data_IF_842098524632
#
_entry.id   IF_842098524632
#
_cell.length_a   1.000
_cell.length_b   1.000
_cell.length_c   1.000
_cell.angle_alpha   90.00
_cell.angle_beta   90.00
_cell.angle_gamma   90.00
#
_symmetry.space_group_name_H-M   'P 1'
#
loop_
_entity.id
_entity.type
_entity.pdbx_description
1 polymer ?
#
# COMPACT_ATOMS: atom_id res chain seq x y z
N UNK A 1 49.07 -38.54 39.23
CA UNK A 1 49.84 -36.65 40.13
C UNK A 1 50.89 -36.19 39.38
N UNK A 2 50.33 -35.79 38.88
CA UNK A 2 51.42 -34.15 38.42
C UNK A 2 50.62 -33.24 36.95
N UNK A 3 50.44 -32.17 37.81
CA UNK A 3 49.76 -31.26 36.65
C UNK A 3 51.27 -30.23 36.05
N UNK A 4 50.83 -29.45 34.79
CA UNK A 4 51.35 -28.62 34.35
C UNK A 4 52.03 -29.13 32.87
N UNK A 5 52.25 -27.79 32.44
CA UNK A 5 51.72 -26.63 31.72
C UNK A 5 51.18 -26.11 30.21
N UNK A 6 50.82 -25.24 30.12
CA UNK A 6 51.01 -24.21 28.80
C UNK A 6 51.12 -24.25 27.31
N UNK A 7 50.15 -23.79 26.53
CA UNK A 7 50.61 -22.81 25.86
C UNK A 7 49.45 -21.99 25.30
N UNK A 8 49.26 -20.63 25.42
CA UNK A 8 48.40 -20.02 24.42
C UNK A 8 49.04 -19.32 23.07
N UNK A 9 47.97 -18.44 22.78
CA UNK A 9 47.67 -17.70 21.65
C UNK A 9 48.07 -18.29 20.07
N UNK A 10 47.70 -17.96 18.82
CA UNK A 10 46.74 -16.88 18.68
C UNK A 10 45.82 -16.95 17.19
N UNK A 11 44.98 -16.03 17.11
CA UNK A 11 44.14 -15.66 15.49
C UNK A 11 43.23 -16.30 15.40
N UNK A 12 41.79 -15.59 15.44
CA UNK A 12 41.04 -15.14 14.09
C UNK A 12 40.62 -16.06 13.54
N UNK A 13 39.01 -15.55 12.89
CA UNK A 13 38.24 -14.28 12.49
C UNK A 13 37.03 -14.56 12.78
N UNK A 14 36.35 -13.22 12.60
CA UNK A 14 35.02 -12.98 13.55
C UNK A 14 33.79 -14.15 11.93
N UNK A 15 32.58 -13.89 12.60
CA UNK A 15 31.60 -14.38 12.09
C UNK A 15 30.57 -13.95 12.87
N UNK A 16 30.50 -12.89 13.64
CA UNK A 16 29.20 -12.06 14.40
C UNK A 16 27.94 -12.29 13.40
N UNK A 17 27.60 -12.91 13.46
CA UNK A 17 25.69 -13.34 12.68
C UNK A 17 25.14 -12.58 13.45
N UNK A 18 25.06 -11.03 13.23
CA UNK A 18 24.17 -10.09 13.12
C UNK A 18 22.84 -10.71 13.02
N UNK A 19 22.35 -11.38 13.89
CA UNK A 19 21.05 -11.35 14.10
C UNK A 19 20.44 -10.58 13.71
N UNK A 20 19.60 -10.22 13.10
CA UNK A 20 18.49 -9.45 12.59
C UNK A 20 17.31 -10.21 13.42
N UNK A 21 17.28 -10.07 15.00
CA UNK A 21 16.46 -10.77 15.77
C UNK A 21 15.38 -9.30 15.21
N UNK A 22 14.19 -8.89 14.39
CA UNK A 22 13.25 -8.07 14.17
C UNK A 22 12.20 -8.04 16.17
N UNK A 23 13.08 -6.32 16.04
CA UNK A 23 12.28 -6.19 17.78
C UNK A 23 11.04 -6.92 17.71
N UNK A 24 10.95 -7.53 19.08
CA UNK A 24 9.28 -8.07 19.05
C UNK A 24 8.68 -6.80 19.81
N UNK A 25 7.96 -6.19 18.90
CA UNK A 25 6.99 -4.68 19.40
C UNK A 25 5.92 -5.35 20.26
N UNK A 26 5.40 -6.61 20.44
CA UNK A 26 4.43 -7.23 21.59
C UNK A 26 5.70 -7.25 22.80
N UNK A 27 6.83 -7.45 22.89
CA UNK A 27 7.67 -7.51 24.23
C UNK A 27 8.01 -6.31 25.18
N UNK A 28 8.07 -4.73 24.03
CA UNK A 28 7.80 -3.73 25.04
C UNK A 28 6.43 -3.08 25.58
N UNK A 29 6.47 -2.41 26.61
CA UNK A 29 5.16 -1.65 27.31
C UNK A 29 5.00 -0.82 26.29
N UNK A 30 3.47 -0.58 25.73
CA UNK A 30 2.90 0.55 24.98
C UNK A 30 3.63 1.79 25.55
N UNK A 31 3.90 2.22 26.81
CA UNK A 31 3.88 3.69 27.33
C UNK A 31 5.20 3.81 27.00
N UNK A 32 6.49 2.61 26.91
CA UNK A 32 7.60 3.13 26.62
C UNK A 32 8.10 2.93 24.95
N UNK A 33 7.50 2.35 24.22
CA UNK A 33 7.15 3.16 22.52
C UNK A 33 6.51 4.52 22.46
N UNK A 34 5.23 5.28 23.60
CA UNK A 34 4.66 6.33 23.21
C UNK A 34 5.88 7.60 23.47
N UNK A 35 6.58 6.87 24.60
CA UNK A 35 7.46 8.30 25.22
C UNK A 35 8.95 7.88 24.64
N UNK A 36 9.64 7.28 24.32
CA UNK A 36 11.13 7.09 24.27
C UNK A 36 11.92 6.45 23.07
N UNK A 37 10.41 5.19 22.20
CA UNK A 37 11.37 4.57 21.46
C UNK A 37 10.55 4.68 19.99
N UNK A 38 10.47 5.53 19.54
CA UNK A 38 10.00 5.81 17.98
C UNK A 38 10.58 5.41 17.18
N UNK A 39 11.87 5.09 17.15
CA UNK A 39 12.74 4.57 16.35
C UNK A 39 12.82 2.74 16.07
N UNK A 40 11.86 2.18 17.10
CA UNK A 40 11.51 0.76 16.93
C UNK A 40 9.92 1.25 16.22
N UNK A 41 8.76 2.34 16.28
CA UNK A 41 7.65 2.27 15.55
C UNK A 41 8.36 2.57 14.15
N UNK A 42 9.27 3.60 13.76
CA UNK A 42 9.64 3.49 12.65
C UNK A 42 10.58 2.32 11.37
N UNK A 43 10.91 1.56 13.08
CA UNK A 43 11.52 0.19 12.21
C UNK A 43 10.87 -1.30 12.45
N UNK A 44 9.57 -0.78 12.93
CA UNK A 44 8.07 -1.76 12.84
C UNK A 44 8.15 -2.49 11.16
N UNK A 45 8.21 -3.95 11.02
CA UNK A 45 7.62 -4.79 9.83
C UNK A 45 5.91 -4.15 9.73
N UNK A 46 6.21 -3.55 8.67
CA UNK A 46 4.58 -2.72 8.29
C UNK A 46 3.50 -3.98 8.44
N UNK A 47 2.32 -3.58 9.66
CA UNK A 47 1.61 -4.81 9.59
C UNK A 47 0.02 -3.57 8.96
N UNK A 48 -0.90 -4.44 8.24
CA UNK A 48 -1.90 -3.73 7.93
C UNK A 48 -1.80 -3.50 6.45
N UNK A 49 -2.56 -2.49 6.24
CA UNK A 49 -3.03 -2.35 4.40
C UNK A 49 -2.37 -0.71 4.55
N UNK A 50 -2.06 -0.57 3.06
CA UNK A 50 -1.05 0.67 2.66
C UNK A 50 -1.88 2.25 3.17
N UNK A 51 -2.54 2.04 4.04
CA UNK A 51 -3.80 2.63 4.85
C UNK A 51 -3.11 2.65 6.20
N UNK A 52 -2.94 1.85 6.49
CA UNK A 52 -1.88 1.57 8.10
C UNK A 52 -0.56 2.20 7.85
N UNK A 53 -0.37 2.01 7.35
CA UNK A 53 1.61 2.36 7.09
C UNK A 53 1.17 4.02 6.72
N UNK A 54 0.66 4.34 5.57
CA UNK A 54 0.35 5.75 5.74
C UNK A 54 0.08 7.05 6.88
N UNK A 55 -0.84 5.88 7.47
CA UNK A 55 -1.41 6.59 9.00
C UNK A 55 -0.03 6.88 10.11
N UNK A 56 0.57 5.74 9.78
CA UNK A 56 1.76 5.14 10.96
C UNK A 56 2.65 6.64 10.70
N UNK A 57 3.17 6.54 9.24
CA UNK A 57 3.91 7.46 8.63
C UNK A 57 3.93 9.46 9.07
N UNK A 58 2.78 9.63 9.09
CA UNK A 58 1.94 11.11 9.20
C UNK A 58 1.59 11.09 11.00
N UNK A 59 1.52 10.47 11.46
CA UNK A 59 1.53 10.37 13.08
C UNK A 59 2.97 10.43 13.89
N UNK A 60 3.66 10.06 12.89
CA UNK A 60 5.09 9.98 13.48
C UNK A 60 5.72 11.33 12.86
N UNK A 61 5.03 12.36 12.26
CA UNK A 61 5.89 13.69 11.22
C UNK A 61 4.87 14.35 11.89
N UNK A 62 3.25 14.14 12.42
CA UNK A 62 2.82 14.87 13.34
C UNK A 62 3.51 15.03 15.09
N UNK A 63 3.78 13.79 15.17
CA UNK A 63 3.99 13.77 16.68
C UNK A 63 5.94 14.63 16.98
N UNK A 64 6.57 14.60 15.75
CA UNK A 64 7.89 15.21 15.89
C UNK A 64 7.51 16.84 15.38
N UNK A 65 6.78 17.16 14.85
CA UNK A 65 6.14 18.27 14.76
C UNK A 65 6.02 19.11 16.19
N UNK A 66 5.04 18.43 17.13
CA UNK A 66 4.49 18.84 18.12
C UNK A 66 5.50 18.51 19.31
N UNK A 67 6.63 17.67 19.27
CA UNK A 67 8.19 17.45 19.98
C UNK A 67 8.74 18.63 19.74
N UNK A 68 9.11 19.18 18.61
CA UNK A 68 10.03 20.12 18.34
C UNK A 68 8.93 21.36 18.86
N UNK A 69 7.80 22.02 18.77
CA UNK A 69 6.92 22.88 19.34
C UNK A 69 6.78 23.30 20.87
N UNK A 70 7.61 21.82 21.59
CA UNK A 70 7.32 21.44 23.11
C UNK A 70 5.69 21.36 23.73
N UNK A 71 5.02 20.64 22.16
CA UNK A 71 3.94 20.56 23.08
C UNK A 71 3.42 18.83 23.22
N UNK A 72 4.46 18.69 24.50
CA UNK A 72 4.57 17.20 24.65
C UNK A 72 3.07 16.63 24.57
N UNK A 73 1.62 16.95 25.34
CA UNK A 73 0.67 16.44 25.35
C UNK A 73 0.38 15.80 23.90
N UNK A 74 0.25 16.34 22.94
CA UNK A 74 0.17 15.83 21.81
C UNK A 74 0.95 15.83 20.79
N UNK A 75 2.28 16.04 21.14
CA UNK A 75 3.52 14.62 21.00
C UNK A 75 2.98 13.18 21.44
N UNK A 76 2.68 13.15 22.50
CA UNK A 76 2.31 11.63 22.55
C UNK A 76 0.78 11.06 22.13
N UNK A 77 -0.12 11.81 22.42
CA UNK A 77 -0.74 11.89 21.72
C UNK A 77 -0.56 10.97 20.75
N UNK A 78 -0.28 11.98 19.09
CA UNK A 78 0.48 11.11 17.94
C UNK A 78 1.50 10.25 17.98
N UNK A 79 2.56 10.15 18.76
CA UNK A 79 3.24 8.78 18.89
C UNK A 79 2.06 7.38 19.17
N UNK A 80 1.07 7.75 20.34
CA UNK A 80 0.03 6.84 20.38
C UNK A 80 -0.83 6.40 19.30
N UNK A 81 -0.93 7.39 18.18
CA UNK A 81 -1.78 6.90 17.30
C UNK A 81 -0.81 6.51 16.33
N UNK A 82 0.39 6.58 15.96
CA UNK A 82 1.66 6.03 15.58
C UNK A 82 1.83 4.81 15.65
N UNK A 83 2.22 3.98 16.68
CA UNK A 83 2.21 2.72 17.27
C UNK A 83 0.96 1.89 17.03
N UNK A 84 -0.61 2.67 17.24
CA UNK A 84 -1.49 1.93 17.09
C UNK A 84 -2.06 1.55 15.53
N UNK A 85 -1.51 2.44 14.79
CA UNK A 85 -1.12 2.41 13.23
C UNK A 85 -0.44 1.05 12.72
N UNK A 86 0.80 1.67 13.05
CA UNK A 86 1.88 0.36 12.97
C UNK A 86 1.69 -1.08 13.42
N UNK A 87 1.02 -1.48 14.81
CA UNK A 87 0.15 -2.65 15.21
C UNK A 87 -0.81 -2.91 14.13
N UNK A 88 -1.09 -1.76 12.72
CA UNK A 88 -2.70 -2.39 12.22
C UNK A 88 -4.06 -2.25 12.92
N UNK A 89 -4.42 -1.65 13.94
CA UNK A 89 -5.51 -1.39 14.45
C UNK A 89 -6.24 -0.54 13.41
N UNK A 90 -7.67 -0.02 13.41
CA UNK A 90 -8.75 0.53 13.23
C UNK A 90 -8.33 1.77 13.64
N UNK A 91 -6.82 2.85 13.86
CA UNK A 91 -7.23 4.01 14.28
C UNK A 91 -8.31 4.98 13.42
N UNK A 92 -9.00 6.10 14.52
CA UNK A 92 -9.91 6.66 13.97
C UNK A 92 -8.95 8.27 13.82
N UNK A 93 -9.64 9.02 13.07
CA UNK A 93 -9.72 10.26 13.17
C UNK A 93 -10.33 10.77 14.20
N UNK A 94 -9.27 11.86 15.01
CA UNK A 94 -9.93 12.58 15.98
C UNK A 94 -11.42 13.13 15.82
N UNK A 95 -11.95 12.98 17.52
CA UNK A 95 -12.93 13.81 17.54
C UNK A 95 -13.09 15.26 17.33
N UNK A 96 -13.53 16.39 16.71
CA UNK A 96 -13.99 17.80 16.97
C UNK A 96 -13.79 17.79 18.45
N UNK A 97 -14.38 17.17 19.27
CA UNK A 97 -14.68 17.42 20.50
C UNK A 97 -13.87 16.98 21.52
N UNK A 98 -12.75 16.88 20.94
CA UNK A 98 -11.11 16.50 21.58
C UNK A 98 -10.44 18.12 21.80
N UNK A 99 -11.08 18.92 20.79
CA UNK A 99 -10.56 20.43 21.42
C UNK A 99 -11.23 21.61 21.44
N UNK A 100 -10.92 22.00 22.45
CA UNK A 100 -12.02 23.52 22.46
C UNK A 100 -11.34 24.86 21.41
N UNK A 101 -12.77 24.32 20.89
CA UNK A 101 -13.07 25.29 19.40
C UNK A 101 -14.26 26.16 19.54
N UNK A 102 -14.04 27.37 19.12
CA UNK A 102 -15.12 28.36 18.63
C UNK A 102 -16.21 27.41 17.67
N UNK A 103 -17.62 28.19 17.84
CA UNK A 103 -18.75 27.20 17.28
C UNK A 103 -18.19 27.60 15.74
N UNK A 104 -17.88 28.18 14.92
CA UNK A 104 -17.49 28.53 13.66
C UNK A 104 -16.72 27.34 13.41
N UNK A 105 -15.44 26.93 14.05
CA UNK A 105 -14.97 26.00 13.45
C UNK A 105 -15.26 24.22 14.02
N UNK A 106 -15.66 24.33 15.25
CA UNK A 106 -16.48 23.37 14.97
C UNK A 106 -17.28 22.89 13.97
N UNK A 107 -18.36 23.63 13.55
CA UNK A 107 -19.09 23.73 12.31
C UNK A 107 -18.31 22.67 11.03
N UNK A 108 -18.02 23.41 10.60
CA UNK A 108 -16.40 23.64 9.56
C UNK A 108 -15.66 22.09 9.86
N UNK A 109 -15.15 21.87 10.80
CA UNK A 109 -14.16 20.68 11.75
C UNK A 109 -15.59 19.66 11.25
N UNK A 110 -16.76 19.54 12.07
CA UNK A 110 -17.44 18.52 11.76
C UNK A 110 -17.89 17.85 10.47
N UNK A 111 -18.28 19.25 9.66
CA UNK A 111 -18.55 19.10 8.27
C UNK A 111 -17.28 18.31 7.46
N UNK A 112 -16.06 18.86 7.58
CA UNK A 112 -14.52 18.53 6.71
C UNK A 112 -14.92 16.51 7.34
N UNK A 113 -14.79 16.13 8.73
CA UNK A 113 -14.88 14.61 9.66
C UNK A 113 -15.78 14.19 8.58
N UNK A 114 -16.92 14.70 8.76
CA UNK A 114 -17.96 13.91 8.25
C UNK A 114 -17.60 13.10 6.34
N UNK A 115 -17.57 14.29 5.72
CA UNK A 115 -17.26 14.32 4.08
C UNK A 115 -16.17 12.93 4.13
N UNK A 116 -14.87 12.85 4.75
CA UNK A 116 -14.03 11.98 4.89
C UNK A 116 -14.11 10.92 5.34
N UNK A 117 -15.00 10.87 6.64
CA UNK A 117 -15.59 9.54 7.11
C UNK A 117 -16.62 8.64 5.69
N UNK A 118 -17.50 9.76 5.08
CA UNK A 118 -18.00 9.09 3.99
C UNK A 118 -17.33 8.39 2.94
N UNK A 119 -16.21 8.92 2.49
CA UNK A 119 -15.25 8.63 1.73
C UNK A 119 -14.78 6.91 1.91
N UNK A 120 -14.33 7.13 3.19
CA UNK A 120 -13.45 6.14 3.98
C UNK A 120 -15.17 4.68 3.34
N UNK A 121 -16.38 4.94 4.42
CA UNK A 121 -17.33 3.84 4.45
C UNK A 121 -17.74 4.12 2.73
N UNK A 122 -17.21 4.78 1.14
CA UNK A 122 -17.55 4.51 0.26
C UNK A 122 -15.81 3.25 -0.50
N UNK A 123 -15.18 2.86 0.53
CA UNK A 123 -14.17 2.12 -0.01
C UNK A 123 -12.44 2.85 -0.19
N UNK A 124 -12.58 4.38 -0.08
CA UNK A 124 -11.51 5.15 0.02
C UNK A 124 -10.48 4.52 0.52
N UNK A 125 -9.89 4.03 1.87
CA UNK A 125 -9.35 3.31 2.33
C UNK A 125 -9.08 2.18 1.14
N UNK A 126 -9.03 1.40 0.45
CA UNK A 126 -8.87 0.43 -0.49
C UNK A 126 -8.08 0.82 -1.67
N UNK A 127 -8.98 2.12 -2.30
CA UNK A 127 -8.71 2.37 -3.58
C UNK A 127 -7.89 3.92 -3.56
N UNK A 128 -8.22 4.37 -2.41
CA UNK A 128 -6.55 5.32 -2.09
C UNK A 128 -6.05 5.28 -0.85
N UNK A 129 -5.35 4.12 -0.97
CA UNK A 129 -4.88 3.90 1.21
C UNK A 129 -3.87 5.04 1.07
N UNK A 130 -2.83 5.91 0.28
CA UNK A 130 -2.15 6.91 0.96
C UNK A 130 -2.86 8.57 1.16
N UNK A 131 -3.86 8.51 0.00
CA UNK A 131 -4.19 9.42 -0.17
C UNK A 131 -5.73 9.46 1.32
N UNK A 132 -6.24 8.44 1.89
CA UNK A 132 -6.87 8.30 2.70
C UNK A 132 -5.80 8.60 4.61
N UNK A 133 -5.26 8.07 3.68
CA UNK A 133 -4.01 8.47 5.25
C UNK A 133 -3.52 9.76 5.48
N UNK A 134 -3.60 10.57 4.24
CA UNK A 134 -2.71 11.93 4.30
C UNK A 134 -4.18 12.63 4.67
N UNK A 135 -5.11 12.31 4.22
CA UNK A 135 -6.54 13.33 4.78
C UNK A 135 -6.41 13.24 6.31
N UNK A 136 -6.64 12.12 6.95
CA UNK A 136 -6.92 11.56 8.03
C UNK A 136 -5.42 12.30 8.86
N UNK A 137 -4.14 12.09 8.59
CA UNK A 137 -3.46 12.63 9.30
C UNK A 137 -3.79 14.74 9.29
N UNK A 138 -3.90 14.93 8.32
CA UNK A 138 -4.05 16.13 8.05
C UNK A 138 -5.07 16.91 8.74
N UNK A 139 -6.13 16.12 8.55
CA UNK A 139 -7.52 16.72 9.14
C UNK A 139 -7.44 16.73 11.00
N UNK A 140 -6.71 15.53 11.58
CA UNK A 140 -6.03 15.91 12.86
C UNK A 140 -5.36 17.07 12.65
N UNK A 141 -4.31 17.45 12.16
CA UNK A 141 -3.30 18.17 12.57
C UNK A 141 -3.92 19.74 12.06
N UNK A 142 -5.35 20.03 11.21
CA UNK A 142 -6.36 20.93 11.23
C UNK A 142 -6.68 21.19 12.45
N UNK A 143 -7.61 19.89 12.96
CA UNK A 143 -8.09 19.94 14.70
C UNK A 143 -7.20 20.59 15.31
N UNK A 144 -5.94 20.24 15.75
CA UNK A 144 -5.20 20.62 16.49
C UNK A 144 -4.64 21.64 16.62
N UNK A 145 -4.20 22.59 15.27
CA UNK A 145 -3.74 23.76 15.13
C UNK A 145 -4.76 25.10 15.17
N UNK A 146 -6.35 24.32 14.95
CA UNK A 146 -7.37 25.51 15.54
C UNK A 146 -7.61 25.42 16.73
N UNK A 147 -7.26 25.13 17.58
CA UNK A 147 -6.86 24.86 19.24
C UNK A 147 -6.39 26.41 19.31
N UNK A 148 -4.83 25.37 18.74
CA UNK A 148 -3.69 26.63 19.23
C UNK A 148 -3.47 28.18 18.32
N UNK A 149 -4.79 28.09 17.48
CA UNK A 149 -5.26 29.43 16.75
C UNK A 149 -3.59 30.19 15.89
N UNK A 150 -2.94 28.87 15.23
CA UNK A 150 -1.62 28.95 14.44
C UNK A 150 -2.48 29.56 12.74
N UNK A 151 -2.36 30.58 12.68
CA UNK A 151 -3.30 30.61 11.31
C UNK A 151 -2.41 30.17 9.80
N UNK A 152 -1.07 29.88 10.32
CA UNK A 152 -0.45 29.84 9.24
C UNK A 152 -0.05 28.10 9.17
N UNK A 153 -0.33 27.42 10.24
CA UNK A 153 -0.59 25.93 10.45
C UNK A 153 -1.68 25.30 10.13
N UNK A 154 -2.64 26.46 10.58
CA UNK A 154 -4.60 25.45 10.00
C UNK A 154 -4.12 25.47 8.16
N UNK A 155 -3.39 27.17 7.99
CA UNK A 155 -3.78 27.03 6.48
C UNK A 155 -3.10 25.44 5.78
N UNK A 156 -2.03 25.31 6.17
CA UNK A 156 -0.80 24.43 5.93
C UNK A 156 -1.92 23.06 5.74
N UNK A 157 -2.46 22.55 6.92
CA UNK A 157 -2.72 21.82 7.25
C UNK A 157 -4.41 21.30 6.62
N UNK A 158 -5.06 22.18 6.73
CA UNK A 158 -6.47 22.12 5.95
C UNK A 158 -6.40 22.06 4.24
N UNK A 159 -5.25 22.57 4.23
CA UNK A 159 -4.37 22.50 2.24
C UNK A 159 -4.13 21.38 2.24
N UNK A 160 -3.72 20.67 3.29
CA UNK A 160 -3.14 19.20 2.72
C UNK A 160 -4.41 18.43 2.55
N UNK A 161 -5.36 18.43 3.81
CA UNK A 161 -6.44 17.61 3.91
C UNK A 161 -7.65 17.87 2.68
N UNK A 162 -7.69 19.30 2.22
CA UNK A 162 -8.57 19.46 1.01
C UNK A 162 -7.93 18.29 -0.17
N UNK A 163 -6.26 18.91 -0.34
CA UNK A 163 -5.62 18.06 -1.86
C UNK A 163 -6.11 16.44 -1.65
N UNK A 164 -5.49 15.94 -0.40
CA UNK A 164 -5.70 14.43 -0.36
C UNK A 164 -7.49 14.19 -0.36
N UNK A 165 -8.05 15.39 -0.06
CA UNK A 165 -9.61 14.59 -0.57
C UNK A 165 -10.14 14.51 -2.05
N UNK A 166 -9.73 15.56 -2.57
CA UNK A 166 -8.91 15.69 -4.04
C UNK A 166 -9.01 14.55 -4.87
N UNK A 167 -7.57 13.77 -4.48
CA UNK A 167 -6.83 12.12 -4.99
C UNK A 167 -8.24 11.27 -4.46
N UNK A 168 -8.87 11.25 -2.80
CA UNK A 168 -9.41 10.62 -2.78
C UNK A 168 -10.92 10.40 -3.94
N UNK A 169 -10.81 11.78 -3.93
CA UNK A 169 -12.65 12.19 -5.04
C UNK A 169 -12.57 11.50 -6.28
N UNK A 170 -11.24 11.76 -7.22
CA UNK A 170 -10.43 11.27 -7.88
C UNK A 170 -10.58 9.72 -8.13
N UNK A 171 -9.65 8.84 -6.97
CA UNK A 171 -10.21 7.46 -7.00
C UNK A 171 -11.23 6.67 -7.06
N UNK A 172 -11.62 7.46 -6.11
CA UNK A 172 -13.34 6.85 -6.16
C UNK A 172 -14.31 7.39 -7.16
N UNK A 173 -13.84 7.83 -7.91
CA UNK A 173 -14.53 8.56 -9.09
C UNK A 173 -14.15 7.42 -10.00
N UNK A 174 -13.16 6.90 -9.93
CA UNK A 174 -12.30 6.48 -10.56
C UNK A 174 -13.41 4.67 -10.88
N UNK A 175 -14.15 4.51 -11.69
CA UNK A 175 -14.29 2.61 -11.89
C UNK A 175 -13.41 1.86 -12.14
N UNK A 176 -11.95 2.28 -12.46
CA UNK A 176 -10.63 1.71 -13.21
C UNK A 176 -10.18 0.97 -11.98
N UNK A 177 -10.97 0.22 -11.36
CA UNK A 177 -10.43 -1.07 -10.47
C UNK A 177 -10.90 -2.67 -10.80
N UNK A 178 -11.68 -2.42 -12.10
CA UNK A 178 -11.31 -3.88 -12.91
C UNK A 178 -10.21 -4.78 -13.18
N UNK A 179 -9.99 -5.73 -12.36
CA UNK A 179 -8.63 -6.60 -12.89
C UNK A 179 -9.55 -7.76 -13.70
N UNK A 180 -9.31 -8.07 -15.06
CA UNK A 180 -9.64 -9.22 -15.61
C UNK A 180 -8.27 -9.86 -15.78
N UNK A 181 -8.91 -11.36 -15.97
CA UNK A 181 -7.73 -12.11 -15.71
C UNK A 181 -8.20 -13.70 -16.72
N UNK A 182 -7.15 -13.73 -17.68
CA UNK A 182 -7.77 -14.87 -18.83
C UNK A 182 -6.71 -16.14 -18.59
N UNK A 183 -6.85 -16.87 -18.08
CA UNK A 183 -6.36 -17.82 -17.83
C UNK A 183 -5.93 -19.33 -19.22
N UNK A 184 -4.71 -19.92 -18.98
CA UNK A 184 -4.56 -20.32 -20.12
C UNK A 184 -4.55 -22.02 -20.08
N UNK A 185 -4.19 -22.82 -20.85
CA UNK A 185 -4.45 -24.60 -20.60
C UNK A 185 -2.56 -24.54 -20.40
N UNK A 186 -2.12 -26.14 -19.75
CA UNK A 186 -1.02 -26.50 -19.81
C UNK A 186 0.00 -26.04 -21.38
N UNK A 187 1.16 -25.32 -21.49
CA UNK A 187 1.86 -25.58 -22.31
C UNK A 187 1.20 -24.63 -23.56
N UNK A 188 0.16 -23.85 -23.45
CA UNK A 188 -0.29 -23.12 -24.29
C UNK A 188 -0.37 -21.97 -23.88
N UNK A 189 -0.96 -21.13 -25.28
CA UNK A 189 -0.66 -19.41 -25.28
C UNK A 189 -2.32 -19.30 -26.11
N UNK A 190 -2.55 -20.60 -26.62
CA UNK A 190 -4.10 -19.45 -27.26
C UNK A 190 -5.14 -19.36 -26.54
N UNK A 191 -6.06 -18.16 -27.52
CA UNK A 191 -7.79 -18.09 -26.38
C UNK A 191 -8.62 -19.35 -26.35
N UNK A 192 -8.99 -19.31 -25.02
CA UNK A 192 -10.17 -20.23 -24.86
C UNK A 192 -11.11 -19.60 -25.54
N UNK A 193 -12.33 -20.30 -25.23
CA UNK A 193 -13.79 -18.94 -25.83
C UNK A 193 -13.81 -18.12 -24.63
N UNK A 194 -13.54 -19.17 -23.33
CA UNK A 194 -14.18 -18.24 -22.19
C UNK A 194 -13.16 -16.71 -21.90
N UNK A 195 -12.02 -17.23 -22.18
CA UNK A 195 -10.58 -15.95 -22.97
C UNK A 195 -10.95 -14.96 -23.78
N UNK A 196 -11.99 -15.28 -24.95
CA UNK A 196 -12.20 -14.58 -25.77
C UNK A 196 -13.44 -13.41 -25.31
N UNK A 197 -14.01 -13.98 -24.84
CA UNK A 197 -15.51 -13.35 -23.81
C UNK A 197 -14.80 -12.32 -22.69
N UNK A 198 -13.83 -13.07 -22.07
CA UNK A 198 -13.65 -11.64 -21.06
C UNK A 198 -12.43 -10.73 -22.07
N UNK A 199 -11.93 -11.06 -23.30
CA UNK A 199 -11.31 -10.09 -24.46
C UNK A 199 -12.65 -8.98 -24.50
N UNK A 200 -13.64 -9.57 -24.78
CA UNK A 200 -14.65 -8.52 -25.60
C UNK A 200 -15.20 -7.47 -23.98
N UNK A 201 -15.09 -8.38 -22.48
CA UNK A 201 -15.78 -7.68 -21.87
C UNK A 201 -14.57 -6.19 -21.58
N UNK A 202 -13.47 -6.75 -21.87
CA UNK A 202 -12.19 -5.63 -21.78
C UNK A 202 -12.35 -4.86 -23.03
N UNK A 203 -12.82 -4.74 -23.89
CA UNK A 203 -13.16 -4.11 -25.03
C UNK A 203 -14.43 -3.02 -24.77
N UNK A 204 -15.62 -3.73 -24.16
CA UNK A 204 -16.56 -2.66 -23.44
C UNK A 204 -16.28 -1.62 -22.80
N UNK A 205 -15.74 -2.44 -21.65
CA UNK A 205 -14.95 -1.40 -20.52
C UNK A 205 -14.18 -0.29 -21.10
N UNK A 206 -13.29 -0.69 -21.62
CA UNK A 206 -12.29 0.76 -22.59
C UNK A 206 -13.26 1.70 -23.19
N UNK A 207 -13.95 1.18 -24.24
CA UNK A 207 -14.90 2.10 -25.10
C UNK A 207 -15.81 2.87 -24.26
N UNK A 208 -16.74 1.97 -23.11
CA UNK A 208 -17.45 2.87 -21.87
C UNK A 208 -16.91 4.24 -20.78
N UNK A 209 -15.27 3.66 -20.98
CA UNK A 209 -14.66 4.80 -19.66
C UNK A 209 -13.46 5.94 -20.60
N UNK A 210 -13.23 6.38 -19.43
CA UNK A 210 -11.75 7.54 -20.00
C UNK A 210 -10.11 7.22 -19.62
N UNK A 211 -10.51 5.70 -19.99
CA UNK A 211 -8.98 4.77 -19.87
C UNK A 211 -8.34 5.72 -20.58
N UNK A 212 -6.99 5.73 -20.56
CA UNK A 212 -5.49 5.94 -21.20
C UNK A 212 -5.14 5.08 -21.49
N UNK A 213 -5.19 4.02 -21.06
CA UNK A 213 -3.88 2.76 -21.12
C UNK A 213 -4.54 1.23 -20.68
N UNK A 214 -4.25 0.29 -21.11
CA UNK A 214 -4.58 -0.87 -20.86
C UNK A 214 -2.94 -1.98 -20.66
N UNK A 215 -2.84 -2.27 -19.64
CA UNK A 215 -1.30 -3.30 -19.60
C UNK A 215 -2.28 -4.89 -18.80
N UNK A 216 -1.42 -5.22 -19.82
CA UNK A 216 -0.87 -6.95 -19.78
C UNK A 216 -0.41 -7.86 -19.23
N UNK A 217 -0.04 -8.20 -18.38
CA UNK A 217 0.76 -8.96 -17.48
C UNK A 217 0.82 -10.38 -17.78
N UNK A 218 1.68 -10.90 -18.65
CA UNK A 218 1.34 -12.57 -18.72
C UNK A 218 2.85 -13.18 -17.85
N UNK A 219 1.96 -14.35 -17.22
CA UNK A 219 2.50 -15.06 -16.47
C UNK A 219 2.77 -17.12 -16.75
N UNK A 220 3.37 -17.19 -16.02
CA UNK A 220 3.71 -18.65 -16.43
C UNK A 220 3.80 -19.79 -14.73
N UNK A 221 3.23 -21.04 -14.46
CA UNK A 221 3.57 -21.68 -13.53
C UNK A 221 4.83 -22.29 -13.32
N UNK A 222 5.12 -23.08 -12.17
CA UNK A 222 6.72 -23.24 -12.27
C UNK A 222 6.75 -24.66 -12.82
N UNK A 223 6.10 -25.17 -13.54
CA UNK A 223 6.62 -26.71 -14.30
C UNK A 223 7.17 -26.70 -15.34
N UNK A 224 7.70 -25.39 -15.80
CA UNK A 224 8.54 -25.31 -16.76
C UNK A 224 10.18 -25.52 -16.51
N UNK A 225 10.92 -24.80 -17.28
CA UNK A 225 12.36 -24.26 -17.32
C UNK A 225 12.30 -22.51 -17.18
N UNK A 226 12.59 -21.83 -16.15
CA UNK A 226 12.92 -20.27 -15.97
C UNK A 226 12.80 -19.78 -17.55
N UNK A 227 13.45 -19.74 -18.59
CA UNK A 227 13.60 -18.87 -19.38
C UNK A 227 12.69 -19.20 -20.76
N UNK A 228 12.22 -20.56 -20.50
CA UNK A 228 11.01 -21.39 -21.43
C UNK A 228 9.63 -20.58 -20.70
N UNK A 229 9.45 -20.15 -19.62
CA UNK A 229 8.26 -20.06 -18.65
C UNK A 229 8.16 -18.68 -19.29
N UNK A 230 9.76 -18.11 -19.49
CA UNK A 230 9.31 -16.46 -19.44
C UNK A 230 8.50 -16.10 -21.00
N UNK A 231 9.62 -16.81 -22.06
CA UNK A 231 9.08 -16.71 -23.67
C UNK A 231 7.49 -17.37 -23.73
N UNK A 232 7.05 -18.38 -22.40
CA UNK A 232 5.70 -18.37 -22.94
C UNK A 232 4.47 -17.84 -22.32
N UNK A 233 5.23 -16.94 -21.24
CA UNK A 233 4.49 -16.10 -20.96
C UNK A 233 4.34 -14.66 -21.54
N UNK A 234 5.56 -14.50 -22.16
CA UNK A 234 5.13 -13.19 -23.27
C UNK A 234 4.37 -13.71 -24.36
N UNK A 235 4.29 -14.94 -25.04
CA UNK A 235 3.52 -15.34 -26.00
C UNK A 235 1.76 -15.00 -25.42
N UNK A 236 1.38 -15.95 -24.58
CA UNK A 236 0.08 -15.31 -23.87
C UNK A 236 -0.46 -13.56 -23.77
N UNK A 237 0.91 -12.71 -23.52
CA UNK A 237 0.43 -11.51 -23.35
C UNK A 237 0.29 -11.31 -24.28
N UNK A 238 0.86 -11.26 -25.49
CA UNK A 238 1.01 -10.99 -27.10
C UNK A 238 -0.26 -11.33 -27.92
N UNK A 239 -0.59 -12.78 -27.25
CA UNK A 239 -1.61 -13.52 -27.83
C UNK A 239 -3.33 -12.42 -27.56
N UNK A 240 -3.11 -12.37 -26.42
CA UNK A 240 -4.14 -10.79 -25.41
C UNK A 240 -4.15 -9.72 -26.07
N UNK A 241 -2.93 -9.07 -25.99
CA UNK A 241 -2.52 -7.75 -26.97
C UNK A 241 -2.93 -8.08 -28.75
N UNK A 242 -3.02 -8.82 -29.63
CA UNK A 242 -3.15 -8.86 -30.64
C UNK A 242 -4.74 -9.05 -30.80
N UNK A 243 -5.57 -9.93 -30.13
CA UNK A 243 -7.06 -9.89 -29.66
C UNK A 243 -7.51 -8.75 -29.64
N UNK A 244 -6.91 -7.85 -28.10
CA UNK A 244 -7.94 -6.34 -28.06
C UNK A 244 -7.76 -5.82 -29.71
N UNK A 245 -6.64 -5.65 -30.50
CA UNK A 245 -6.12 -4.77 -31.32
C UNK A 245 -6.87 -5.45 -32.44
N UNK A 246 -7.39 -6.74 -32.57
CA UNK A 246 -8.13 -7.29 -33.64
C UNK A 246 -9.36 -6.77 -33.41
N UNK A 247 -10.15 -6.36 -32.23
CA UNK A 247 -11.36 -5.65 -31.72
C UNK A 247 -11.66 -3.96 -32.05
N UNK A 248 -10.46 -3.26 -32.52
CA UNK A 248 -9.78 -2.01 -32.45
C UNK A 248 -9.54 -1.05 -31.70
N UNK A 249 -8.94 -1.69 -30.46
CA UNK A 249 -7.86 -1.08 -29.69
C UNK A 249 -6.58 -0.66 -30.14
N UNK A 250 -6.51 0.88 -30.12
CA UNK A 250 -5.33 0.73 -30.42
C UNK A 250 -3.94 0.34 -30.00
N UNK A 251 -2.83 -0.01 -30.50
CA UNK A 251 -1.54 -0.73 -30.04
C UNK A 251 -1.21 0.40 -29.43
N UNK A 252 -0.85 1.77 -29.63
CA UNK A 252 -0.55 3.05 -28.93
C UNK A 252 -0.93 2.87 -27.29
N UNK A 253 -2.18 2.12 -26.84
CA UNK A 253 -2.46 2.28 -25.62
C UNK A 253 -2.47 0.70 -25.02
N UNK A 254 -1.54 -0.05 -25.20
CA UNK A 254 -1.37 -1.01 -24.86
C UNK A 254 0.28 -1.47 -24.38
N UNK A 255 0.18 -1.63 -23.15
CA UNK A 255 1.57 -1.90 -22.10
C UNK A 255 1.56 -2.98 -22.31
N UNK A 256 2.35 -4.19 -22.96
CA UNK A 256 2.31 -5.70 -22.44
C UNK A 256 3.58 -5.74 -22.10
N UNK A 257 3.71 -6.39 -21.02
CA UNK A 257 4.40 -7.24 -20.02
C UNK A 257 4.32 -8.66 -19.77
N UNK A 258 5.52 -9.23 -19.55
CA UNK A 258 6.06 -10.56 -18.91
C UNK A 258 6.88 -10.98 -17.55
N UNK A 259 6.31 -11.77 -17.10
CA UNK A 259 7.50 -12.22 -15.81
C UNK A 259 7.85 -13.39 -15.83
N UNK A 260 7.29 -14.44 -16.56
CA UNK A 260 7.46 -15.99 -16.86
C UNK A 260 7.14 -16.54 -15.47
N UNK A 261 7.41 -17.37 -14.32
CA UNK A 261 6.97 -18.04 -13.45
C UNK A 261 7.31 -16.96 -11.94
N UNK A 262 7.95 -15.78 -12.58
CA UNK A 262 8.30 -14.85 -11.12
C UNK A 262 7.41 -14.47 -10.33
N UNK A 263 6.43 -14.20 -11.04
CA UNK A 263 5.47 -13.33 -9.99
C UNK A 263 4.07 -14.49 -10.27
N UNK A 264 4.02 -15.37 -9.23
CA UNK A 264 2.88 -16.41 -9.16
C UNK A 264 1.49 -15.74 -8.51
N UNK A 265 0.69 -15.83 -8.79
CA UNK A 265 -0.10 -15.87 -7.70
C UNK A 265 -0.63 -16.95 -6.91
N UNK A 266 -0.08 -18.14 -6.88
CA UNK A 266 -0.37 -19.48 -6.09
C UNK A 266 1.00 -19.52 -5.68
N UNK A 267 1.83 -19.75 -4.87
CA UNK A 267 2.99 -19.74 -4.20
C UNK A 267 3.32 -20.97 -3.99
N UNK A 268 4.39 -21.83 -5.44
CA UNK A 268 4.76 -23.21 -5.78
C UNK A 268 6.06 -23.27 -5.96
N UNK A 269 6.09 -24.81 -5.54
CA UNK A 269 7.55 -24.88 -5.80
C UNK A 269 7.78 -25.46 -7.23
N UNK A 270 9.48 -25.47 -7.88
CA UNK A 270 9.81 -25.64 -9.00
C UNK A 270 9.06 -27.46 -9.01
N UNK A 271 8.86 -27.02 -10.77
CA UNK A 271 8.41 -28.92 -11.06
C UNK A 271 6.40 -28.64 -11.37
N UNK A 272 6.15 -27.34 -10.20
CA UNK A 272 5.01 -28.10 -9.79
C UNK A 272 3.94 -27.17 -11.50
N UNK A 273 2.71 -27.68 -11.42
CA UNK A 273 1.32 -27.41 -12.47
C UNK A 273 0.65 -26.73 -11.65
N UNK A 274 0.52 -25.57 -11.62
CA UNK A 274 -0.76 -24.99 -11.11
C UNK A 274 -1.35 -24.09 -12.02
N UNK A 275 -3.10 -24.14 -12.00
CA UNK A 275 -3.79 -23.52 -13.49
C UNK A 275 -3.53 -22.48 -12.92
N UNK A 276 -3.81 -21.58 -12.04
CA UNK A 276 -3.81 -20.31 -11.14
C UNK A 276 -2.83 -19.31 -11.62
N UNK A 277 -1.68 -19.58 -12.16
CA UNK A 277 -0.25 -19.54 -12.35
C UNK A 277 -0.48 -19.07 -13.86
N UNK A 278 -0.88 -19.67 -14.50
CA UNK A 278 -1.04 -19.58 -15.84
C UNK A 278 -2.22 -18.74 -16.62
N UNK A 279 -1.83 -17.31 -16.61
CA UNK A 279 -2.72 -16.59 -16.67
C UNK A 279 -2.11 -15.01 -17.48
N UNK A 280 -2.82 -14.24 -17.64
CA UNK A 280 -2.67 -13.19 -18.20
C UNK A 280 -3.56 -12.15 -17.31
N UNK A 281 -3.03 -11.32 -16.57
CA UNK A 281 -4.04 -10.20 -15.89
C UNK A 281 -3.76 -8.80 -16.47
N UNK A 282 -5.22 -8.36 -16.62
CA UNK A 282 -5.50 -7.26 -17.32
C UNK A 282 -5.92 -5.87 -16.80
N UNK A 283 -5.17 -5.28 -17.03
CA UNK A 283 -5.63 -3.79 -15.75
C UNK A 283 -5.56 -2.52 -16.58
N UNK A 284 -6.84 -1.78 -16.76
CA UNK A 284 -6.66 -0.71 -17.03
C UNK A 284 -6.20 0.23 -15.98
N UNK A 285 -4.79 1.20 -16.73
CA UNK A 285 -4.14 2.54 -16.09
C UNK A 285 -4.13 4.23 -16.65
N UNK A 286 -3.53 5.03 -15.88
CA UNK A 286 -3.80 6.34 -16.08
C UNK A 286 -2.49 6.52 -16.38
#
# INVERSE_FOLDING_TARGET
>A
MRKGAKLLTTGALCAFVASCAALDPDAMDDHDLYHWDLDAVRAMTPQGSGFSWGLRSGYLDLQEEEYEAFDWTDADHFARKAVESAKGLNVQPDMVSLRELSPEQVDELTAARARMMEAFANDARRKAPLASARAQTAFDCWLEQEEENDVDDIARCKAAFEAAMAEIDDALASDIDETYVIFFAWDEAELTPVGQTIVDEVVEAFEGGKIPRIVLAGHADTSGAADYNLKLSERRAQTVSQALEARGIDPAVLDVQWFGETQLRVPTADGVREPQNRRVEIRFAE
#
